data_IF_315809142311
#
_entry.id   IF_315809142311
#
_cell.length_a   1.000
_cell.length_b   1.000
_cell.length_c   1.000
_cell.angle_alpha   90.00
_cell.angle_beta   90.00
_cell.angle_gamma   90.00
#
_symmetry.space_group_name_H-M   'P 1'
#
loop_
_entity.id
_entity.type
_entity.pdbx_description
1 polymer ?
#
# COMPACT_ATOMS: atom_id res chain seq x y z
N UNK A 1 17.15 -27.81 17.93
CA UNK A 1 16.55 -28.01 17.19
C UNK A 1 14.89 -27.30 16.21
N UNK A 2 14.53 -26.96 17.12
CA UNK A 2 13.30 -26.04 16.75
C UNK A 2 13.79 -24.43 16.63
N UNK A 3 14.90 -23.74 17.03
CA UNK A 3 15.20 -22.43 17.05
C UNK A 3 15.55 -22.16 15.51
N UNK A 4 16.35 -23.26 14.49
CA UNK A 4 16.48 -22.68 13.85
C UNK A 4 15.67 -23.02 12.74
N UNK A 5 14.65 -23.68 12.31
CA UNK A 5 13.29 -23.61 11.79
C UNK A 5 12.53 -22.16 11.71
N UNK A 6 12.46 -21.73 13.24
CA UNK A 6 11.89 -20.37 13.54
C UNK A 6 13.02 -19.28 12.60
N UNK A 7 13.73 -19.07 12.53
CA UNK A 7 15.00 -18.14 12.17
C UNK A 7 14.56 -18.34 10.83
N UNK A 8 14.80 -19.55 9.56
CA UNK A 8 14.37 -20.07 8.47
C UNK A 8 12.52 -19.27 8.23
N UNK A 9 11.87 -19.75 8.63
CA UNK A 9 10.58 -19.23 8.48
C UNK A 9 9.97 -17.83 8.50
N UNK A 10 11.09 -17.22 9.72
CA UNK A 10 11.31 -15.49 9.82
C UNK A 10 11.44 -14.94 8.99
N UNK A 11 13.10 -15.59 8.87
CA UNK A 11 13.31 -14.80 7.53
C UNK A 11 12.72 -14.82 6.04
N UNK A 12 12.17 -16.42 5.46
CA UNK A 12 11.32 -16.54 4.58
C UNK A 12 10.07 -15.78 4.50
N UNK A 13 9.39 -15.55 5.60
CA UNK A 13 8.23 -14.84 5.96
C UNK A 13 8.62 -12.91 5.51
N UNK A 14 10.03 -12.77 6.02
CA UNK A 14 10.39 -11.10 5.80
C UNK A 14 10.22 -11.24 4.55
N UNK A 15 11.16 -11.90 3.67
CA UNK A 15 11.55 -11.92 2.59
C UNK A 15 9.72 -12.19 1.75
N UNK A 16 9.05 -13.00 1.75
CA UNK A 16 8.09 -12.81 0.84
C UNK A 16 7.57 -11.50 1.37
N UNK A 17 7.19 -11.01 2.19
CA UNK A 17 6.63 -9.68 2.44
C UNK A 17 7.70 -8.68 1.63
N UNK A 18 8.34 -8.68 1.39
CA UNK A 18 9.53 -7.96 0.85
C UNK A 18 9.61 -7.78 -0.24
N UNK A 19 9.38 -9.17 -1.11
CA UNK A 19 8.84 -8.89 -3.00
C UNK A 19 7.76 -9.07 -2.60
N UNK A 20 6.76 -9.12 -1.90
CA UNK A 20 5.34 -8.65 -1.88
C UNK A 20 4.94 -7.31 -2.74
N UNK A 21 5.50 -6.77 -1.11
CA UNK A 21 5.80 -5.35 -1.09
C UNK A 21 6.47 -4.16 -2.47
N UNK A 22 7.50 -4.84 -2.73
CA UNK A 22 8.21 -4.35 -4.39
C UNK A 22 7.24 -4.96 -5.10
N UNK A 23 6.26 -5.45 -5.35
CA UNK A 23 5.29 -5.58 -6.17
C UNK A 23 4.07 -4.57 -6.15
N UNK A 24 3.61 -5.24 -5.00
CA UNK A 24 2.36 -3.85 -4.43
C UNK A 24 2.75 -2.29 -4.34
N UNK A 25 3.78 -1.95 -4.40
CA UNK A 25 3.92 -0.26 -3.85
C UNK A 25 3.75 0.00 -5.64
N UNK A 26 4.56 -0.34 -6.78
CA UNK A 26 4.22 0.82 -7.70
C UNK A 26 2.70 0.21 -8.19
N UNK A 27 2.02 -0.81 -7.67
CA UNK A 27 0.85 -0.79 -7.70
C UNK A 27 -0.17 0.43 -6.90
N UNK A 28 0.03 0.39 -5.84
CA UNK A 28 -0.63 1.14 -5.20
C UNK A 28 -0.12 2.31 -5.43
N UNK A 29 1.29 2.98 -5.70
CA UNK A 29 1.46 4.10 -6.88
C UNK A 29 0.82 4.62 -7.50
N UNK A 30 0.10 3.50 -8.57
CA UNK A 30 0.05 3.70 -10.20
C UNK A 30 -1.75 4.25 -9.42
N UNK A 31 -2.35 3.48 -8.63
CA UNK A 31 -4.02 3.90 -8.24
C UNK A 31 -4.12 5.02 -7.14
N UNK A 32 -2.81 5.21 -6.76
CA UNK A 32 -3.23 6.74 -6.37
C UNK A 32 -3.27 8.22 -7.71
N UNK A 33 -2.19 7.72 -8.15
CA UNK A 33 -2.44 8.60 -9.31
C UNK A 33 -3.27 8.48 -10.48
N UNK A 34 -4.23 7.28 -10.73
CA UNK A 34 -5.82 7.05 -11.33
C UNK A 34 -6.59 7.83 -10.43
N UNK A 35 -6.80 7.70 -9.08
CA UNK A 35 -7.52 8.13 -8.15
C UNK A 35 -7.67 9.51 -8.30
N UNK A 36 -6.58 10.61 -8.18
CA UNK A 36 -6.09 12.13 -8.45
C UNK A 36 -6.31 12.43 -9.76
N UNK A 37 -6.49 11.46 -11.21
CA UNK A 37 -6.83 12.13 -12.34
C UNK A 37 -8.81 11.81 -12.59
N UNK A 38 -8.83 10.60 -11.78
CA UNK A 38 -10.60 10.26 -11.70
C UNK A 38 -11.12 11.58 -11.27
N UNK A 39 -10.58 11.85 -10.09
CA UNK A 39 -11.21 12.97 -9.28
C UNK A 39 -11.16 14.01 -10.04
N UNK A 40 -10.22 14.09 -10.47
CA UNK A 40 -10.67 15.70 -11.55
C UNK A 40 -11.32 16.07 -12.29
N UNK A 41 -11.62 14.58 -13.26
CA UNK A 41 -12.30 14.36 -14.04
C UNK A 41 -14.07 14.63 -13.73
N UNK A 42 -14.28 14.00 -12.10
CA UNK A 42 -15.31 14.08 -11.49
C UNK A 42 -15.74 15.12 -11.18
N UNK A 43 -17.31 15.87 -11.70
CA UNK A 43 -18.28 16.93 -10.90
C UNK A 43 -18.20 16.80 -9.17
N UNK A 44 -17.85 18.07 -8.61
CA UNK A 44 -17.84 18.24 -7.08
C UNK A 44 -19.03 17.78 -6.17
N UNK A 45 -20.07 17.25 -6.92
CA UNK A 45 -21.53 16.52 -6.29
C UNK A 45 -21.32 15.08 -6.62
N UNK A 46 -20.65 14.74 -7.37
CA UNK A 46 -20.49 13.14 -7.36
C UNK A 46 -20.22 12.00 -6.27
N UNK A 47 -20.99 11.33 -5.94
CA UNK A 47 -20.75 10.69 -4.84
C UNK A 47 -19.38 9.71 -4.73
N UNK A 48 -18.70 9.18 -6.18
CA UNK A 48 -17.83 8.56 -6.18
C UNK A 48 -16.55 9.37 -6.19
N UNK A 49 -16.45 11.03 -6.79
CA UNK A 49 -16.16 11.98 -6.33
C UNK A 49 -15.32 12.43 -4.76
N UNK A 50 -16.57 12.08 -3.97
CA UNK A 50 -16.47 12.31 -2.46
C UNK A 50 -15.87 11.36 -1.87
N UNK A 51 -16.26 9.81 -2.55
CA UNK A 51 -15.45 9.05 -2.04
C UNK A 51 -13.91 8.97 -2.18
N UNK A 52 -13.47 9.50 -3.38
CA UNK A 52 -12.24 9.64 -3.97
C UNK A 52 -11.42 10.27 -3.12
N UNK A 53 -12.14 11.86 -2.83
CA UNK A 53 -11.62 12.12 -1.58
C UNK A 53 -11.25 12.04 -0.39
N UNK A 54 -12.53 11.23 0.25
CA UNK A 54 -12.05 10.38 1.55
C UNK A 54 -11.44 9.42 1.63
N UNK A 55 -10.94 8.51 0.62
CA UNK A 55 -10.01 7.34 0.50
C UNK A 55 -8.72 8.45 0.36
N UNK A 56 -8.36 9.66 -0.41
CA UNK A 56 -7.31 10.11 -0.75
C UNK A 56 -6.68 10.77 0.78
N UNK A 57 -7.71 11.53 1.25
CA UNK A 57 -7.33 12.09 2.43
C UNK A 57 -6.81 11.34 3.54
N UNK A 58 -7.02 9.51 3.15
CA UNK A 58 -6.83 8.36 4.38
C UNK A 58 -5.35 8.02 3.84
N UNK A 59 -5.01 8.58 2.82
CA UNK A 59 -4.25 8.06 2.11
C UNK A 59 -2.85 7.63 2.52
N UNK A 60 -2.02 8.73 3.60
CA UNK A 60 -1.09 8.14 4.03
C UNK A 60 -0.88 6.48 5.02
N UNK A 61 -2.49 6.65 5.78
CA UNK A 61 -2.56 5.53 6.32
C UNK A 61 -3.05 4.14 6.01
N UNK A 62 -2.97 4.29 4.53
CA UNK A 62 -3.43 3.03 3.38
C UNK A 62 -1.94 2.85 2.82
N UNK A 63 -1.16 3.46 2.95
CA UNK A 63 -0.03 3.41 2.45
C UNK A 63 1.18 3.15 3.98
N UNK A 64 0.88 3.23 4.71
CA UNK A 64 1.80 2.96 5.98
C UNK A 64 2.02 1.27 5.70
N UNK A 65 1.39 0.37 5.76
CA UNK A 65 2.04 -1.16 5.53
C UNK A 65 3.23 -1.13 4.00
N UNK A 66 2.99 -0.21 3.47
CA UNK A 66 4.45 -0.04 2.48
C UNK A 66 5.43 0.85 2.74
N UNK A 67 5.26 1.54 4.10
CA UNK A 67 6.21 2.33 5.08
C UNK A 67 7.23 1.62 5.98
N UNK A 68 5.88 0.24 6.72
CA UNK A 68 6.73 0.06 7.52
C UNK A 68 7.34 -1.66 7.45
N UNK A 69 8.74 -1.02 6.98
CA UNK A 69 9.47 -2.24 6.19
C UNK A 69 10.89 -1.98 6.80
N UNK A 70 10.89 -1.87 8.08
CA UNK A 70 12.55 -1.46 8.38
C UNK A 70 13.62 -0.23 7.67
N UNK A 71 13.17 1.03 7.51
CA UNK A 71 14.06 1.87 7.43
C UNK A 71 15.32 1.91 8.80
N UNK A 72 16.53 0.73 8.61
CA UNK A 72 17.00 1.10 10.26
C UNK A 72 18.02 2.38 9.97
#
# INVERSE_FOLDING_TARGET
MFEAERAVNRSSAEDRCSTGRAVVAPLVANLQAWMLETRGRLSRHNDLAKALDYALKRWPAFTQFLSDGRVV
#
